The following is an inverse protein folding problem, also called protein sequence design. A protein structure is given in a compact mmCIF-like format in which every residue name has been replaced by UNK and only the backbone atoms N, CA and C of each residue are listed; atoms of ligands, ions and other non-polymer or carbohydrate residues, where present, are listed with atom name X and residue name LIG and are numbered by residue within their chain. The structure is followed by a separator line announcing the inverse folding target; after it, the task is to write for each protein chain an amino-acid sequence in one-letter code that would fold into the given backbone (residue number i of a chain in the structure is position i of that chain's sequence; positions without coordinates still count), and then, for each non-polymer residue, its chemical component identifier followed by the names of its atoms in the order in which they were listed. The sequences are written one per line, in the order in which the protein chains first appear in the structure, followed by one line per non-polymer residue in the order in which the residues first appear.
data_IF_683324609157
#
_entry.id   IF_683324609157
#
_cell.length_a   1.000
_cell.length_b   1.000
_cell.length_c   1.000
_cell.angle_alpha   90.00
_cell.angle_beta   90.00
_cell.angle_gamma   90.00
#
_symmetry.space_group_name_H-M   'P 1'
#
loop_
_entity.id
_entity.type
_entity.pdbx_description
1 polymer ?
#
# COMPACT_ATOMS: atom_id res chain seq x y z
N UNK A 1 13.32 -50.47 50.86
CA UNK A 1 12.28 -49.37 50.63
C UNK A 1 13.67 -48.54 49.58
N UNK A 2 13.10 -48.94 48.10
CA UNK A 2 11.96 -49.05 47.34
C UNK A 2 11.91 -48.32 46.28
N UNK A 3 11.79 -48.24 45.08
CA UNK A 3 11.36 -47.66 43.78
C UNK A 3 12.36 -46.71 43.41
N UNK A 4 13.35 -46.75 42.59
CA UNK A 4 13.24 -47.60 41.06
C UNK A 4 11.69 -47.37 40.07
N UNK A 5 12.01 -46.16 39.49
CA UNK A 5 10.95 -45.68 38.35
C UNK A 5 11.63 -45.26 37.15
N UNK A 6 11.78 -45.55 36.31
CA UNK A 6 11.41 -45.45 34.86
C UNK A 6 11.78 -44.01 34.12
N UNK A 7 13.15 -43.98 33.66
CA UNK A 7 13.28 -43.72 32.02
C UNK A 7 12.35 -43.93 30.95
N UNK A 8 11.75 -42.78 31.04
CA UNK A 8 10.41 -42.28 30.24
C UNK A 8 11.04 -42.20 28.72
N UNK A 9 11.29 -43.01 27.91
CA UNK A 9 11.72 -43.47 26.83
C UNK A 9 10.30 -42.87 25.97
N UNK A 10 10.16 -41.79 25.31
CA UNK A 10 9.07 -41.72 24.07
C UNK A 10 9.52 -41.97 23.37
N UNK A 11 8.87 -42.88 22.40
CA UNK A 11 9.22 -43.55 21.56
C UNK A 11 7.44 -42.93 20.91
N UNK A 12 7.76 -41.83 20.05
CA UNK A 12 6.67 -41.93 18.93
C UNK A 12 7.15 -41.82 17.35
N UNK A 13 7.11 -42.62 17.05
CA UNK A 13 6.35 -42.96 15.56
C UNK A 13 6.08 -41.96 14.62
N UNK A 14 7.15 -42.54 13.57
CA UNK A 14 6.81 -41.98 12.30
C UNK A 14 5.56 -41.10 11.49
N UNK A 15 6.41 -39.85 11.24
CA UNK A 15 5.63 -39.46 9.91
C UNK A 15 6.57 -39.27 9.51
N UNK A 16 7.71 -39.60 8.15
CA UNK A 16 8.05 -38.87 7.37
C UNK A 16 7.42 -38.76 6.64
N UNK A 17 7.57 -37.37 6.74
CA UNK A 17 6.69 -36.47 5.57
C UNK A 17 7.73 -36.29 3.99
N UNK A 18 6.83 -37.59 3.22
CA UNK A 18 7.69 -37.39 1.81
C UNK A 18 7.39 -35.90 1.49
N UNK A 19 8.59 -35.06 1.00
CA UNK A 19 8.26 -34.07 0.40
C UNK A 19 7.36 -34.13 -0.76
N UNK A 20 6.27 -33.64 -0.39
CA UNK A 20 5.12 -33.37 -1.64
C UNK A 20 6.18 -32.47 -2.77
N UNK A 21 6.87 -32.75 -3.42
CA UNK A 21 7.20 -32.27 -5.20
C UNK A 21 6.12 -31.66 -5.21
N UNK A 22 5.75 -30.05 -5.10
CA UNK A 22 4.60 -29.22 -5.94
C UNK A 22 5.45 -29.52 -7.28
N UNK A 23 4.73 -30.32 -7.86
CA UNK A 23 4.62 -29.96 -9.29
C UNK A 23 4.47 -28.57 -9.70
N UNK A 24 5.00 -27.63 -9.85
CA UNK A 24 4.63 -26.38 -10.28
C UNK A 24 4.79 -26.78 -11.52
N UNK A 25 3.56 -27.01 -12.34
CA UNK A 25 3.35 -26.95 -13.57
C UNK A 25 3.84 -25.03 -13.78
N UNK A 26 4.84 -25.47 -15.33
CA UNK A 26 4.88 -23.85 -15.73
C UNK A 26 4.44 -23.38 -16.33
N UNK A 27 3.40 -22.97 -15.86
CA UNK A 27 1.90 -22.37 -16.76
C UNK A 27 3.09 -21.15 -17.54
N UNK A 28 2.98 -21.84 -18.50
CA UNK A 28 3.60 -20.75 -19.58
C UNK A 28 2.84 -19.09 -19.50
N UNK A 29 4.14 -18.37 -19.35
CA UNK A 29 3.42 -17.02 -19.11
C UNK A 29 3.09 -16.74 -20.54
N UNK A 30 1.63 -16.33 -20.40
CA UNK A 30 0.54 -16.57 -21.74
C UNK A 30 1.26 -14.71 -22.80
N UNK A 31 2.24 -15.51 -24.06
CA UNK A 31 2.64 -15.00 -24.68
C UNK A 31 1.33 -13.46 -24.82
N UNK A 32 1.57 -12.61 -24.52
CA UNK A 32 0.28 -11.20 -24.67
C UNK A 32 -0.74 -11.65 -25.79
N UNK A 33 -2.15 -11.70 -25.96
CA UNK A 33 -2.91 -11.19 -27.14
C UNK A 33 -2.56 -10.58 -27.58
N UNK A 34 -1.96 -10.98 -28.90
CA UNK A 34 -1.74 -10.05 -30.28
C UNK A 34 -3.24 -9.41 -30.44
N UNK A 35 -3.32 -8.31 -30.64
CA UNK A 35 -4.58 -7.59 -30.93
C UNK A 35 -4.80 -8.81 -32.39
N UNK A 36 -6.02 -8.27 -32.82
CA UNK A 36 -6.78 -9.39 -34.01
C UNK A 36 -6.61 -8.66 -35.41
N UNK A 37 -5.60 -8.95 -35.85
CA UNK A 37 -5.30 -8.33 -37.30
C UNK A 37 -5.81 -7.54 -37.98
N UNK A 38 -7.11 -7.59 -37.85
CA UNK A 38 -8.58 -6.98 -38.41
C UNK A 38 -8.23 -5.26 -38.33
N UNK A 39 -7.72 -4.85 -37.12
CA UNK A 39 -7.53 -3.60 -36.76
C UNK A 39 -6.11 -2.77 -36.69
N UNK A 40 -6.23 -2.61 -38.50
CA UNK A 40 -4.82 -1.64 -38.49
C UNK A 40 -5.07 -0.92 -40.19
N UNK A 41 -4.34 0.16 -39.74
CA UNK A 41 -4.19 0.74 -41.26
C UNK A 41 -3.65 0.11 -42.34
N UNK A 42 -4.52 0.02 -43.59
CA UNK A 42 -4.82 -0.99 -44.54
C UNK A 42 -3.69 -1.54 -44.79
N UNK A 43 -2.69 -2.04 -44.55
CA UNK A 43 -1.29 -2.46 -44.93
C UNK A 43 -0.39 -3.94 -44.12
N UNK A 44 -1.52 -4.56 -43.25
CA UNK A 44 -1.00 -5.51 -42.93
C UNK A 44 0.12 -5.71 -42.13
N UNK A 45 0.56 -5.11 -41.90
CA UNK A 45 0.89 -4.57 -40.12
C UNK A 45 0.67 -4.83 -38.38
N UNK A 46 0.98 -6.34 -38.06
CA UNK A 46 0.05 -5.79 -36.84
C UNK A 46 1.07 -5.05 -36.13
N UNK A 47 1.08 -3.95 -35.56
CA UNK A 47 1.34 -3.34 -34.66
C UNK A 47 1.67 -4.14 -33.30
N UNK A 48 2.43 -4.64 -32.42
CA UNK A 48 2.60 -5.49 -31.63
C UNK A 48 2.90 -4.62 -30.24
N UNK A 49 1.10 -4.26 -29.93
CA UNK A 49 1.35 -3.56 -28.57
C UNK A 49 1.54 -4.35 -27.38
N UNK A 50 2.87 -3.93 -26.98
CA UNK A 50 3.67 -4.51 -25.79
C UNK A 50 2.52 -3.60 -24.95
N UNK A 51 1.82 -4.77 -23.53
CA UNK A 51 1.48 -3.84 -22.59
C UNK A 51 2.46 -3.47 -21.59
N UNK A 52 2.45 -1.84 -21.63
CA UNK A 52 3.47 -1.56 -20.38
C UNK A 52 2.98 -2.00 -19.33
N UNK A 53 4.51 -2.22 -18.82
CA UNK A 53 4.40 -2.93 -17.17
C UNK A 53 3.40 -2.12 -16.40
N UNK A 54 2.42 -2.63 -15.63
CA UNK A 54 1.22 -2.14 -15.00
C UNK A 54 1.98 -1.30 -13.80
N UNK A 55 1.67 0.22 -13.80
CA UNK A 55 2.45 1.04 -13.16
C UNK A 55 1.32 0.53 -11.58
N UNK A 56 -0.02 0.14 -11.33
CA UNK A 56 -0.78 -0.16 -10.28
C UNK A 56 -0.93 -1.41 -9.63
N UNK A 57 0.47 -2.11 -9.76
CA UNK A 57 0.65 -3.12 -9.02
C UNK A 57 1.30 -2.26 -7.46
N UNK A 58 0.40 -3.03 -6.44
CA UNK A 58 0.75 -3.02 -5.15
C UNK A 58 1.86 -2.47 -4.41
N UNK A 59 2.62 -3.78 -4.75
CA UNK A 59 4.53 -3.51 -4.07
C UNK A 59 4.91 -2.52 -4.63
N UNK A 60 4.54 -1.70 -5.49
CA UNK A 60 5.63 -0.14 -5.82
C UNK A 60 5.05 0.68 -4.84
N UNK A 61 4.08 0.74 -3.80
CA UNK A 61 3.54 2.06 -2.71
C UNK A 61 4.08 1.24 -1.12
N UNK A 62 5.22 1.78 -0.55
CA UNK A 62 5.33 1.66 1.01
C UNK A 62 4.30 2.78 1.58
N UNK A 63 3.50 2.26 2.24
CA UNK A 63 2.61 3.03 3.46
C UNK A 63 2.63 3.03 4.69
N UNK A 64 2.60 3.94 5.31
CA UNK A 64 2.92 4.05 6.53
C UNK A 64 1.59 3.65 8.20
N UNK A 65 2.22 2.92 8.55
CA UNK A 65 1.20 2.38 9.71
C UNK A 65 0.35 3.62 9.86
N UNK A 66 0.36 4.78 9.97
CA UNK A 66 -0.54 6.37 10.03
C UNK A 66 0.11 7.61 9.74
N UNK A 67 -0.73 8.37 9.34
CA UNK A 67 -1.31 9.37 8.98
C UNK A 67 -1.66 10.58 9.47
N UNK A 68 -1.09 11.44 10.27
CA UNK A 68 -1.24 12.76 10.95
C UNK A 68 -1.70 13.95 10.68
N UNK A 69 -2.12 14.71 10.93
CA UNK A 69 -2.77 15.68 9.87
C UNK A 69 -1.55 16.88 9.41
N UNK A 70 -1.56 17.34 8.76
CA UNK A 70 -0.47 18.50 7.51
C UNK A 70 -0.77 19.96 8.07
N UNK A 71 -0.39 20.29 8.81
CA UNK A 71 -0.74 21.62 9.22
C UNK A 71 0.91 22.62 9.60
N UNK A 72 0.88 23.40 8.64
CA UNK A 72 2.01 24.53 9.25
C UNK A 72 3.32 23.72 8.66
N UNK A 73 3.32 23.34 7.81
CA UNK A 73 4.44 22.60 7.11
C UNK A 73 4.98 21.21 8.06
N UNK A 74 4.61 20.66 8.77
CA UNK A 74 4.44 19.58 9.64
C UNK A 74 3.08 18.26 9.96
N UNK A 75 3.62 17.45 10.30
CA UNK A 75 2.72 16.27 10.12
C UNK A 75 2.57 16.56 12.04
N UNK A 76 1.45 16.29 12.38
CA UNK A 76 1.03 16.39 13.81
C UNK A 76 -0.26 15.54 14.11
N UNK A 77 -0.24 15.24 15.43
CA UNK A 77 -1.25 14.13 15.64
C UNK A 77 -2.40 14.75 16.16
N UNK A 78 -3.69 14.28 15.62
CA UNK A 78 -5.35 15.07 16.14
C UNK A 78 -4.85 15.27 17.93
N UNK A 79 -5.64 16.60 18.07
CA UNK A 79 -5.75 17.37 19.55
C UNK A 79 -6.35 15.95 20.35
N UNK A 80 -7.80 15.49 19.15
CA UNK A 80 -8.66 14.59 20.11
C UNK A 80 -8.21 13.20 20.55
N UNK A 81 -6.61 13.12 19.86
CA UNK A 81 -6.30 11.55 19.78
C UNK A 81 -6.95 10.33 18.86
N UNK A 82 -8.02 11.03 18.38
CA UNK A 82 -8.98 9.63 17.55
C UNK A 82 -8.52 9.44 16.34
N UNK A 83 -8.43 8.48 15.99
CA UNK A 83 -7.75 7.97 14.19
C UNK A 83 -9.03 6.91 13.74
N UNK A 84 -9.33 7.19 12.03
CA UNK A 84 -9.74 6.10 11.36
C UNK A 84 -8.93 5.44 10.67
N UNK A 85 -9.01 3.96 10.80
CA UNK A 85 -8.53 2.95 10.01
C UNK A 85 -9.29 2.55 8.67
N UNK A 86 -8.60 3.20 7.80
CA UNK A 86 -9.04 2.92 6.61
C UNK A 86 -8.52 1.59 6.01
N UNK A 87 -9.71 0.88 5.40
CA UNK A 87 -9.34 -0.56 4.75
C UNK A 87 -9.36 -0.85 3.28
N UNK A 88 -8.42 -1.85 2.92
CA UNK A 88 -8.66 -1.79 1.67
C UNK A 88 -9.85 -2.87 1.37
N UNK A 89 -10.04 -1.98 -0.09
CA UNK A 89 -11.58 -2.87 -0.41
C UNK A 89 -11.47 -3.82 -1.24
N UNK A 90 -10.26 -4.55 -2.11
CA UNK A 90 -10.05 -5.59 -2.42
C UNK A 90 -10.10 -6.81 -1.20
N UNK A 91 -9.83 -6.73 0.00
CA UNK A 91 -9.63 -7.89 0.78
C UNK A 91 -9.71 -7.59 2.55
N UNK A 92 -10.43 -6.40 2.35
CA UNK A 92 -11.05 -6.11 3.46
C UNK A 92 -10.23 -5.73 4.92
N UNK A 93 -8.99 -5.73 4.77
CA UNK A 93 -7.80 -5.57 5.53
C UNK A 93 -7.34 -4.17 5.71
N UNK A 94 -7.02 -4.04 7.25
CA UNK A 94 -7.03 -2.69 7.59
C UNK A 94 -5.20 -2.21 6.39
N UNK A 95 -5.80 -1.15 6.25
CA UNK A 95 -4.49 -0.49 5.54
C UNK A 95 -3.51 0.71 6.50
N UNK A 96 -4.13 1.75 7.06
CA UNK A 96 -3.91 2.68 7.56
C UNK A 96 -4.62 3.33 8.53
N UNK A 97 -4.26 4.02 9.69
CA UNK A 97 -4.81 4.75 10.42
C UNK A 97 -4.64 6.52 9.39
N UNK A 98 -5.63 6.96 9.80
CA UNK A 98 -5.70 8.35 9.53
C UNK A 98 -6.10 9.29 10.46
N UNK A 99 -5.37 10.18 10.79
CA UNK A 99 -6.28 11.47 11.97
C UNK A 99 -7.07 11.87 11.86
N UNK A 100 -8.28 11.74 12.89
CA UNK A 100 -9.43 12.21 12.54
C UNK A 100 -9.27 13.90 13.46
N UNK A 101 -9.57 14.90 12.60
CA UNK A 101 -9.36 16.25 12.92
C UNK A 101 -10.84 16.38 13.74
N UNK A 102 -10.83 17.22 14.78
CA UNK A 102 -11.87 18.10 15.51
C UNK A 102 -12.02 19.07 15.18
N UNK A 103 -13.15 20.24 15.78
CA UNK A 103 -12.67 21.53 15.73
C UNK A 103 -11.67 22.47 16.09
N UNK A 104 -10.53 21.99 17.35
CA UNK A 104 -9.68 22.52 17.73
C UNK A 104 -8.82 22.46 16.60
N UNK A 105 -8.43 21.11 16.06
CA UNK A 105 -7.37 20.58 15.42
C UNK A 105 -7.96 21.70 13.86
N UNK A 106 -9.48 22.08 13.21
CA UNK A 106 -10.02 22.96 12.27
C UNK A 106 -9.27 24.39 12.65
N UNK A 107 -9.58 24.82 13.73
CA UNK A 107 -9.09 26.28 14.47
C UNK A 107 -7.84 26.70 14.04
N UNK A 108 -6.93 25.99 14.48
CA UNK A 108 -5.79 25.79 14.37
C UNK A 108 -5.16 25.74 12.99
N UNK A 109 -5.69 24.66 12.34
CA UNK A 109 -5.17 24.93 11.05
C UNK A 109 -5.78 26.25 10.09
N UNK A 110 -6.71 26.43 10.52
CA UNK A 110 -7.09 28.07 10.18
C UNK A 110 -6.30 28.99 10.13
N UNK A 111 -6.00 29.41 11.32
CA UNK A 111 -5.20 30.42 11.82
C UNK A 111 -3.04 30.02 11.85
N UNK A 112 -3.56 29.37 11.38
CA UNK A 112 -2.01 28.82 10.65
C UNK A 112 -2.19 29.46 9.17
N UNK A 113 -2.79 28.74 8.32
CA UNK A 113 -3.00 29.07 6.72
C UNK A 113 -3.14 30.92 6.85
N UNK A 114 -4.64 31.16 7.60
CA UNK A 114 -4.42 32.74 7.64
C UNK A 114 -2.59 33.30 7.94
N UNK A 115 -2.23 33.33 8.58
CA UNK A 115 -1.08 34.05 9.14
C UNK A 115 -0.08 32.99 7.93
N UNK A 116 0.06 32.27 7.31
CA UNK A 116 0.78 31.94 5.78
C UNK A 116 0.13 33.16 4.59
N UNK A 117 -0.81 33.15 4.78
CA UNK A 117 -1.40 33.89 3.66
C UNK A 117 -1.13 35.32 3.99
N UNK A 118 -1.42 36.19 4.77
CA UNK A 118 -1.17 37.59 5.31
C UNK A 118 0.89 37.69 5.29
N UNK A 119 1.17 36.74 5.19
CA UNK A 119 2.65 37.19 5.89
C UNK A 119 3.80 37.34 4.22
N UNK A 120 3.37 35.80 4.00
CA UNK A 120 4.06 35.33 2.64
C UNK A 120 3.35 35.17 1.70
N UNK A 121 2.59 34.08 1.59
CA UNK A 121 1.81 33.80 0.11
C UNK A 121 1.51 34.56 -0.64
N UNK A 122 0.50 36.11 -0.12
CA UNK A 122 -0.49 37.02 -0.60
C UNK A 122 0.72 37.85 -1.86
N UNK A 123 1.49 38.08 -1.10
CA UNK A 123 2.47 39.21 -1.90
C UNK A 123 3.57 38.52 -2.27
N UNK A 124 3.86 37.02 -2.61
CA UNK A 124 4.60 36.16 -3.39
C UNK A 124 4.27 36.57 -5.04
N UNK A 125 5.26 36.90 -6.03
CA UNK A 125 5.05 36.99 -7.53
C UNK A 125 4.42 35.60 -7.80
N UNK A 126 3.35 35.68 -9.24
CA UNK A 126 2.81 34.82 -9.65
C UNK A 126 3.71 33.48 -10.36
N UNK A 127 5.11 34.37 -10.24
CA UNK A 127 6.04 33.77 -11.17
C UNK A 127 6.58 32.59 -10.38
N UNK A 128 6.54 32.60 -8.95
CA UNK A 128 7.25 32.11 -7.62
C UNK A 128 5.85 31.02 -7.11
N UNK A 129 4.91 31.51 -7.28
CA UNK A 129 3.74 30.11 -7.14
C UNK A 129 3.83 29.61 -7.85
N UNK A 130 3.72 29.44 -9.05
CA UNK A 130 3.55 28.54 -10.54
C UNK A 130 4.61 27.46 -10.59
N UNK A 131 5.76 27.89 -10.18
CA UNK A 131 6.72 26.92 -10.29
C UNK A 131 6.52 25.20 -9.67
#
# INVERSE_FOLDING_TARGET
MARETLKTRSTVLTKRIDSVTVRTKSSEVGRGTSAPSSWGLGDGQAIPWEYAPAPEARDIVQLQSRYGLFVGGKEIAPRSGEWFTTIDPATEEPLADVARANHEDVDHAVGVARRAYRRTWRTMPGRERAK
#
